data_IF_940747772138
#
_entry.id   IF_940747772138
#
_cell.length_a   1.000
_cell.length_b   1.000
_cell.length_c   1.000
_cell.angle_alpha   90.00
_cell.angle_beta   90.00
_cell.angle_gamma   90.00
#
_symmetry.space_group_name_H-M   'P 1'
#
loop_
_entity.id
_entity.type
_entity.pdbx_description
1 polymer ?
#
# COMPACT_ATOMS: atom_id res chain seq x y z
N UNK A 1 11.60 33.32 -4.93
CA UNK A 1 11.02 32.64 -3.73
C UNK A 1 12.11 31.97 -3.33
N UNK A 2 11.99 31.63 -1.80
CA UNK A 2 13.09 30.81 -1.32
C UNK A 2 12.24 29.77 -0.93
N UNK A 3 13.29 28.50 -1.05
CA UNK A 3 12.61 27.19 -1.30
C UNK A 3 12.50 27.17 0.17
N UNK A 4 11.43 26.23 0.50
CA UNK A 4 10.41 25.44 1.57
C UNK A 4 11.45 24.52 2.26
N UNK A 5 12.07 24.10 3.70
CA UNK A 5 12.46 23.51 4.31
C UNK A 5 11.33 22.38 4.81
N UNK A 6 11.60 21.47 4.42
CA UNK A 6 10.51 20.25 4.97
C UNK A 6 11.20 19.31 5.39
N UNK A 7 10.43 18.43 6.69
CA UNK A 7 11.10 17.53 7.50
C UNK A 7 9.89 16.53 7.05
N UNK A 8 10.26 15.55 6.80
CA UNK A 8 9.14 14.10 6.98
C UNK A 8 9.71 13.01 7.94
N UNK A 9 9.09 13.03 8.74
CA UNK A 9 9.01 11.27 9.27
C UNK A 9 8.31 10.01 8.94
N UNK A 10 9.48 9.22 8.55
CA UNK A 10 8.60 7.56 8.24
C UNK A 10 9.04 8.03 6.38
N UNK A 11 9.33 6.95 5.97
CA UNK A 11 9.88 6.74 4.73
C UNK A 11 9.28 4.99 4.01
N UNK A 12 7.78 4.91 4.62
CA UNK A 12 6.85 4.11 3.93
C UNK A 12 6.61 4.58 3.01
N UNK A 13 5.65 3.97 2.08
CA UNK A 13 5.22 4.30 1.21
C UNK A 13 4.38 5.65 0.91
N UNK A 14 3.96 6.32 1.87
CA UNK A 14 3.44 7.56 1.95
C UNK A 14 4.40 8.10 2.28
N UNK A 15 5.29 8.19 2.87
CA UNK A 15 6.11 9.41 3.31
C UNK A 15 6.98 9.57 1.75
N UNK A 16 7.15 8.39 1.27
CA UNK A 16 8.33 8.09 0.24
C UNK A 16 7.49 9.52 -1.01
N UNK A 17 6.05 8.87 -1.23
CA UNK A 17 5.24 9.58 -1.82
C UNK A 17 5.19 11.15 -1.58
N UNK A 18 5.07 11.44 -0.44
CA UNK A 18 5.32 12.97 -0.07
C UNK A 18 6.14 13.64 -0.24
N UNK A 19 7.72 12.71 0.28
CA UNK A 19 8.82 13.60 -0.33
C UNK A 19 9.20 13.77 -1.47
N UNK A 20 8.51 12.59 -2.82
CA UNK A 20 8.72 13.02 -3.61
C UNK A 20 8.32 14.35 -4.56
N UNK A 21 6.71 14.22 -4.01
CA UNK A 21 6.15 15.58 -4.45
C UNK A 21 6.35 16.71 -3.91
N UNK A 22 7.09 16.71 -2.76
CA UNK A 22 7.29 17.70 -2.04
C UNK A 22 8.51 18.48 -2.92
N UNK A 23 9.46 17.38 -3.27
CA UNK A 23 10.84 17.78 -4.16
C UNK A 23 10.66 18.16 -5.61
N UNK A 24 9.40 17.53 -6.03
CA UNK A 24 8.91 18.09 -7.35
C UNK A 24 8.35 19.63 -7.39
N UNK A 25 8.73 20.34 -6.21
CA UNK A 25 7.63 21.77 -5.90
C UNK A 25 8.99 22.52 -5.67
N UNK A 26 10.23 22.21 -6.15
CA UNK A 26 11.42 22.57 -5.47
C UNK A 26 11.73 23.17 -3.73
N UNK A 27 10.91 22.23 -3.11
CA UNK A 27 11.18 22.16 -1.82
C UNK A 27 12.14 21.54 -1.61
N UNK A 28 13.28 21.83 -0.19
CA UNK A 28 14.60 20.59 0.14
C UNK A 28 13.60 19.59 1.16
N UNK A 29 13.65 18.89 0.95
CA UNK A 29 13.03 17.49 1.70
C UNK A 29 14.22 17.02 2.70
N UNK A 30 13.72 17.06 4.32
CA UNK A 30 14.47 15.98 5.20
C UNK A 30 13.81 14.53 5.33
N UNK A 31 14.36 13.27 4.78
CA UNK A 31 13.22 12.24 5.36
C UNK A 31 14.15 11.69 6.84
N UNK A 32 13.58 11.70 7.39
CA UNK A 32 14.01 10.58 8.53
C UNK A 32 13.51 9.22 8.97
N UNK A 33 14.16 8.60 8.56
CA UNK A 33 13.61 6.88 8.75
C UNK A 33 14.80 6.07 9.86
N UNK A 34 14.52 5.86 10.74
CA UNK A 34 14.91 4.85 11.73
C UNK A 34 15.53 3.38 11.04
N UNK A 35 14.53 2.71 10.79
CA UNK A 35 14.77 1.34 9.97
C UNK A 35 16.09 1.54 8.99
N UNK A 36 16.39 0.35 8.47
CA UNK A 36 17.07 -0.53 7.60
C UNK A 36 16.51 -0.41 6.71
N UNK A 37 16.99 -0.39 5.25
CA UNK A 37 16.28 -0.59 4.32
C UNK A 37 16.27 -1.94 4.26
N UNK A 38 16.65 -3.11 4.64
CA UNK A 38 15.99 -4.32 4.67
C UNK A 38 14.99 -4.63 4.94
N UNK A 39 14.63 -4.13 6.73
CA UNK A 39 13.61 -3.83 7.60
C UNK A 39 12.11 -3.12 6.92
N UNK A 40 12.33 -1.85 6.26
CA UNK A 40 11.67 -1.62 5.22
C UNK A 40 11.12 -2.76 3.87
N UNK A 41 11.87 -3.26 3.54
CA UNK A 41 11.83 -4.21 2.33
C UNK A 41 11.25 -5.65 2.79
N UNK A 42 11.28 -5.95 4.61
CA UNK A 42 10.55 -6.94 4.96
C UNK A 42 9.35 -7.58 5.14
N UNK A 43 8.38 -6.74 4.92
CA UNK A 43 6.62 -6.43 5.06
C UNK A 43 6.62 -7.74 3.66
N UNK A 44 5.55 -8.78 4.48
CA UNK A 44 5.34 -9.52 3.24
C UNK A 44 3.65 -9.25 2.85
N UNK A 45 3.48 -8.41 2.09
CA UNK A 45 2.03 -7.86 1.58
C UNK A 45 2.24 -7.17 0.13
N UNK A 46 1.03 -7.22 -0.21
CA UNK A 46 0.44 -6.79 -1.60
C UNK A 46 -0.38 -5.58 -1.59
N UNK A 47 -0.34 -4.74 -2.41
CA UNK A 47 -0.91 -3.11 -2.27
C UNK A 47 -1.82 -3.38 -3.57
N UNK A 48 -3.14 -3.40 -3.48
CA UNK A 48 -3.75 -2.97 -4.62
C UNK A 48 -3.72 -1.45 -5.21
N UNK A 49 -3.66 -1.27 -6.35
CA UNK A 49 -2.88 0.14 -7.16
C UNK A 49 -4.45 0.07 -8.18
N UNK A 50 -5.00 1.28 -7.29
CA UNK A 50 -6.07 1.94 -8.57
C UNK A 50 -5.88 3.28 -9.36
N UNK A 51 -6.77 2.96 -10.66
CA UNK A 51 -6.40 4.26 -11.33
C UNK A 51 -5.99 5.36 -10.75
N UNK A 52 -6.91 5.50 -9.83
CA UNK A 52 -5.95 7.10 -8.85
C UNK A 52 -4.54 6.94 -8.92
N UNK A 53 -4.48 5.97 -8.35
CA UNK A 53 -3.29 5.85 -7.79
C UNK A 53 -1.97 5.43 -8.96
N UNK A 54 -2.78 5.00 -9.90
CA UNK A 54 -1.28 4.61 -10.65
C UNK A 54 -1.15 6.54 -11.60
N UNK A 55 -2.36 7.46 -11.46
CA UNK A 55 -1.83 8.61 -12.10
C UNK A 55 -1.06 9.50 -11.10
N UNK A 56 -1.28 9.02 -9.66
CA UNK A 56 -0.20 9.88 -9.11
C UNK A 56 1.51 9.65 -9.18
N UNK A 57 1.08 7.99 -9.92
CA UNK A 57 2.82 7.18 -10.05
C UNK A 57 3.38 7.93 -11.47
N UNK A 58 2.47 8.00 -12.50
CA UNK A 58 2.43 8.61 -13.76
C UNK A 58 3.04 9.87 -13.27
N UNK A 59 2.45 10.35 -12.72
CA UNK A 59 3.06 11.88 -12.82
C UNK A 59 4.83 12.38 -12.23
N UNK A 60 5.13 10.98 -11.25
CA UNK A 60 6.34 11.21 -10.85
C UNK A 60 7.26 10.51 -11.54
N UNK A 61 6.69 10.12 -12.96
CA UNK A 61 7.60 8.93 -14.04
C UNK A 61 8.17 7.36 -13.26
N UNK A 62 7.38 7.08 -12.35
CA UNK A 62 7.65 5.76 -11.44
C UNK A 62 5.94 4.62 -12.24
N UNK A 63 5.01 4.91 -12.94
CA UNK A 63 4.89 3.69 -13.32
C UNK A 63 4.96 2.82 -14.16
N UNK A 64 5.73 3.19 -15.15
CA UNK A 64 6.44 1.97 -16.17
C UNK A 64 7.21 0.93 -15.13
N UNK A 65 8.51 1.46 -14.61
CA UNK A 65 8.86 0.59 -13.19
C UNK A 65 7.57 -0.07 -12.12
N UNK A 66 6.72 0.58 -11.94
CA UNK A 66 5.42 -0.15 -11.06
C UNK A 66 5.10 -1.27 -12.14
N UNK A 67 4.10 -0.37 -13.09
CA UNK A 67 3.96 -1.55 -14.21
C UNK A 67 4.43 -2.62 -14.59
N UNK A 68 5.77 -2.93 -15.05
CA UNK A 68 6.49 -4.23 -14.60
C UNK A 68 6.23 -5.16 -13.36
N UNK A 69 6.85 -4.18 -12.70
CA UNK A 69 6.44 -5.31 -11.07
C UNK A 69 5.10 -5.77 -10.67
N UNK A 70 3.86 -5.01 -11.01
CA UNK A 70 2.95 -5.27 -10.50
C UNK A 70 1.91 -6.62 -11.46
N UNK A 71 0.89 -6.43 -11.13
CA UNK A 71 0.13 -7.94 -11.94
C UNK A 71 -1.08 -7.23 -12.18
N UNK A 72 -1.74 -6.21 -13.37
CA UNK A 72 -2.63 -6.10 -13.76
C UNK A 72 -3.92 -7.12 -13.64
N UNK A 73 -5.20 -7.06 -13.00
CA UNK A 73 -6.37 -7.73 -12.84
C UNK A 73 -7.68 -7.04 -14.09
N UNK A 74 -8.36 -7.95 -14.83
CA UNK A 74 -9.26 -6.92 -15.44
C UNK A 74 -10.79 -7.72 -15.00
N UNK A 75 -10.87 -8.04 -14.17
CA UNK A 75 -12.26 -8.41 -13.43
C UNK A 75 -11.92 -8.41 -12.04
N UNK A 76 -12.92 -8.04 -11.34
CA UNK A 76 -13.14 -8.35 -9.90
C UNK A 76 -14.55 -8.66 -9.59
N UNK A 77 -14.30 -9.45 -8.90
CA UNK A 77 -15.97 -10.36 -8.61
C UNK A 77 -16.12 -9.95 -6.84
N UNK A 78 -17.55 -9.56 -6.85
CA UNK A 78 -17.71 -9.36 -5.56
C UNK A 78 -18.82 -10.39 -5.43
N UNK A 79 -18.58 -11.10 -4.27
CA UNK A 79 -19.75 -12.06 -3.83
C UNK A 79 -20.24 -11.68 -2.28
N UNK A 80 -21.61 -11.93 -2.15
CA UNK A 80 -22.15 -12.29 -0.77
C UNK A 80 -22.76 -13.87 -0.54
N UNK A 81 -21.91 -14.30 0.41
CA UNK A 81 -22.10 -15.44 0.50
C UNK A 81 -23.83 -15.88 1.21
N UNK A 82 -24.07 -14.70 2.08
CA UNK A 82 -25.13 -14.95 2.40
C UNK A 82 -26.80 -15.18 1.99
N UNK A 83 -26.43 -14.04 1.20
CA UNK A 83 -27.63 -13.77 0.20
C UNK A 83 -27.08 -15.01 -1.12
N UNK A 84 -26.31 -14.99 -1.02
CA UNK A 84 -26.04 -15.58 -2.45
C UNK A 84 -26.00 -15.04 -3.93
N UNK A 85 -25.71 -13.84 -4.02
CA UNK A 85 -25.57 -12.78 -4.73
C UNK A 85 -23.87 -12.38 -5.32
N UNK A 86 -24.24 -12.30 -6.53
CA UNK A 86 -22.71 -11.93 -6.93
C UNK A 86 -22.62 -10.66 -7.87
N UNK A 87 -21.97 -9.61 -7.81
CA UNK A 87 -21.52 -8.48 -9.07
C UNK A 87 -20.20 -8.92 -9.88
N UNK A 88 -19.85 -9.09 -10.61
CA UNK A 88 -18.62 -8.74 -11.72
C UNK A 88 -18.31 -7.60 -12.15
N UNK A 89 -17.64 -6.69 -11.55
CA UNK A 89 -16.92 -5.91 -13.02
C UNK A 89 -15.86 -5.92 -13.37
N UNK A 90 -16.33 -5.56 -15.00
CA UNK A 90 -14.76 -6.09 -15.90
C UNK A 90 -14.44 -4.61 -16.48
N UNK A 91 -13.14 -4.54 -16.88
CA UNK A 91 -12.34 -3.27 -17.44
C UNK A 91 -13.20 -2.99 -18.91
N UNK A 92 -13.71 -3.96 -19.35
CA UNK A 92 -14.55 -3.62 -20.52
C UNK A 92 -16.00 -2.58 -20.12
N UNK A 93 -16.53 -3.10 -19.05
CA UNK A 93 -17.62 -1.83 -18.83
C UNK A 93 -17.12 -0.73 -18.40
N UNK A 94 -15.88 -0.36 -18.06
CA UNK A 94 -15.48 0.81 -18.13
C UNK A 94 -14.59 1.68 -19.40
N UNK A 95 -14.56 0.59 -20.00
CA UNK A 95 -14.14 1.23 -21.69
C UNK A 95 -15.08 2.75 -22.25
N UNK A 96 -16.17 2.51 -21.95
CA UNK A 96 -17.29 3.65 -22.18
C UNK A 96 -17.16 5.09 -21.65
N UNK A 97 -16.22 4.71 -20.49
CA UNK A 97 -15.33 6.31 -19.56
C UNK A 97 -14.07 6.47 -19.88
N UNK A 98 -13.48 5.85 -20.37
CA UNK A 98 -12.23 5.61 -21.22
C UNK A 98 -11.57 4.59 -22.08
N UNK A 99 -11.71 5.26 -22.88
CA UNK A 99 -10.99 3.88 -24.08
C UNK A 99 -9.74 3.05 -24.20
N UNK A 100 -9.17 3.80 -23.22
CA UNK A 100 -7.53 3.05 -22.83
C UNK A 100 -7.28 2.31 -21.95
N UNK A 101 -8.35 1.79 -21.11
CA UNK A 101 -8.62 1.27 -19.56
C UNK A 101 -8.19 -0.23 -20.26
N UNK A 102 -7.68 -0.60 -19.61
CA UNK A 102 -7.47 -2.54 -20.09
C UNK A 102 -7.34 -3.10 -18.44
N UNK A 103 -7.33 -2.03 -17.28
CA UNK A 103 -6.75 -3.24 -16.38
C UNK A 103 -7.94 -2.27 -15.37
N UNK A 104 -8.75 -2.99 -14.23
CA UNK A 104 -9.23 -2.32 -13.22
C UNK A 104 -8.14 -1.74 -12.29
N UNK A 105 -7.88 -2.28 -11.89
CA UNK A 105 -6.23 -2.45 -11.27
C UNK A 105 -4.99 -3.14 -11.36
N UNK A 106 -4.31 -2.94 -10.22
CA UNK A 106 -3.20 -3.86 -10.18
C UNK A 106 -2.28 -4.05 -8.98
N UNK A 107 -2.30 -4.93 -8.46
CA UNK A 107 -1.40 -5.57 -7.31
C UNK A 107 -0.19 -5.72 -7.45
N UNK A 108 0.69 -5.02 -6.52
CA UNK A 108 2.05 -5.37 -6.17
C UNK A 108 2.25 -5.75 -4.72
N UNK A 109 3.79 -5.79 -5.12
CA UNK A 109 4.02 -6.84 -4.28
C UNK A 109 5.33 -5.34 -3.35
N UNK A 110 5.09 -6.06 -1.78
CA UNK A 110 5.38 -4.61 -0.53
C UNK A 110 7.00 -4.38 -1.28
N UNK A 111 7.83 -5.49 -1.30
CA UNK A 111 9.09 -5.37 -1.41
C UNK A 111 9.60 -4.82 -2.71
N UNK A 112 9.15 -4.54 -3.77
CA UNK A 112 8.96 -4.16 -5.39
C UNK A 112 8.63 -2.96 -5.20
N UNK A 113 7.53 -2.74 -4.44
CA UNK A 113 7.11 -0.90 -4.88
C UNK A 113 8.20 -0.32 -3.67
N UNK A 114 8.56 -0.68 -2.83
CA UNK A 114 9.21 -0.11 -1.82
C UNK A 114 10.66 -0.15 -2.40
N UNK A 115 11.45 -0.58 -3.24
CA UNK A 115 12.56 -0.91 -4.04
C UNK A 115 12.31 0.56 -5.24
N UNK A 116 11.67 0.56 -5.75
CA UNK A 116 11.11 2.16 -6.58
C UNK A 116 11.41 2.93 -6.26
N UNK A 117 10.11 3.25 -4.59
CA UNK A 117 10.14 4.30 -4.00
C UNK A 117 11.57 4.79 -3.53
N UNK A 118 12.25 3.92 -3.10
CA UNK A 118 13.93 3.96 -2.41
C UNK A 118 14.70 4.21 -3.26
N UNK A 119 14.43 3.71 -4.78
CA UNK A 119 15.53 4.04 -5.54
C UNK A 119 15.18 5.52 -6.17
N UNK A 120 14.12 6.24 -6.00
CA UNK A 120 13.51 7.03 -6.86
C UNK A 120 14.04 8.32 -5.53
N UNK A 121 13.85 8.16 -4.55
CA UNK A 121 14.41 9.05 -3.04
C UNK A 121 15.82 9.01 -3.81
N UNK A 122 16.77 8.12 -3.12
CA UNK A 122 18.04 8.07 -3.99
C UNK A 122 18.31 9.11 -4.60
N UNK A 123 18.23 8.68 -6.07
CA UNK A 123 17.84 9.29 -6.55
C UNK A 123 18.18 10.89 -7.21
N UNK A 124 17.19 11.65 -6.20
CA UNK A 124 16.49 13.00 -5.92
C UNK A 124 17.58 13.80 -5.18
N UNK A 125 18.13 15.06 -5.59
CA UNK A 125 19.02 15.55 -5.62
C UNK A 125 18.47 17.00 -4.45
N UNK A 126 17.10 17.16 -3.87
CA UNK A 126 16.54 17.54 -3.14
C UNK A 126 15.97 16.85 -1.53
N UNK A 127 16.19 15.54 -1.85
CA UNK A 127 15.49 14.81 -1.15
C UNK A 127 17.22 14.21 -0.07
N UNK A 128 16.78 14.72 1.42
CA UNK A 128 18.10 13.93 2.19
C UNK A 128 17.65 13.10 2.70
N UNK A 129 18.29 12.14 2.84
CA UNK A 129 17.75 10.80 4.47
C UNK A 129 18.44 10.94 5.30
N UNK A 130 17.98 10.75 6.32
CA UNK A 130 19.01 10.52 7.64
C UNK A 130 18.17 9.34 8.71
N UNK A 131 18.92 8.53 9.71
CA UNK A 131 18.32 7.62 10.18
C UNK A 131 17.73 8.19 11.29
N UNK A 132 18.42 9.03 11.61
CA UNK A 132 18.35 10.08 13.25
C UNK A 132 17.83 11.20 13.02
N UNK A 133 16.66 11.51 14.05
CA UNK A 133 16.63 12.92 14.22
C UNK A 133 17.34 13.88 14.90
N UNK A 134 18.52 14.56 14.31
CA UNK A 134 19.42 15.19 14.91
C UNK A 134 18.87 16.56 14.76
N UNK A 135 18.07 17.01 13.77
CA UNK A 135 17.84 18.73 13.07
C UNK A 135 17.34 19.20 14.12
N UNK A 136 17.46 20.46 13.92
CA UNK A 136 17.06 20.86 15.24
C UNK A 136 15.03 21.20 14.73
N UNK A 137 13.84 21.07 15.25
CA UNK A 137 12.97 21.35 14.36
C UNK A 137 12.47 22.97 13.64
N UNK A 138 13.23 23.70 14.46
CA UNK A 138 12.66 25.43 14.23
C UNK A 138 13.47 25.45 12.87
N UNK A 139 14.35 24.67 12.33
CA UNK A 139 14.71 24.81 11.30
C UNK A 139 13.94 24.74 9.73
N UNK A 140 12.53 24.04 10.27
CA UNK A 140 12.13 23.51 9.08
C UNK A 140 10.43 24.74 9.16
N UNK A 141 10.26 25.01 7.99
CA UNK A 141 9.01 25.44 7.71
C UNK A 141 7.45 24.55 8.40
N UNK A 142 8.07 23.55 8.12
CA UNK A 142 6.94 22.10 8.31
C UNK A 142 7.58 20.87 8.46
N UNK A 143 7.07 20.31 9.79
CA UNK A 143 7.23 18.85 9.87
C UNK A 143 5.86 17.77 9.78
N UNK A 144 6.39 17.29 8.74
CA UNK A 144 5.29 16.04 8.54
C UNK A 144 5.07 14.80 9.13
N UNK A 145 4.61 14.22 9.62
CA UNK A 145 4.64 12.24 10.06
C UNK A 145 4.02 11.68 9.59
N UNK A 146 4.53 11.01 8.65
CA UNK A 146 3.85 9.20 7.99
C UNK A 146 4.63 8.29 8.50
N UNK A 147 4.62 8.15 9.97
CA UNK A 147 5.56 7.51 10.45
C UNK A 147 4.50 5.87 11.03
N UNK A 148 3.46 5.94 10.29
CA UNK A 148 2.83 4.54 10.32
C UNK A 148 1.44 4.95 11.43
N UNK A 149 0.55 3.81 11.21
CA UNK A 149 -0.22 3.20 12.27
C UNK A 149 -0.20 3.38 13.63
N UNK A 150 1.22 3.60 14.38
CA UNK A 150 0.82 3.53 15.65
C UNK A 150 2.37 4.54 16.01
N UNK A 151 1.96 5.73 15.36
CA UNK A 151 2.69 7.18 14.82
C UNK A 151 3.28 7.61 16.40
N UNK A 152 4.60 7.34 16.27
CA UNK A 152 5.21 7.88 17.64
C UNK A 152 5.05 9.91 17.68
N UNK A 153 5.17 10.00 16.53
CA UNK A 153 4.85 11.94 16.00
C UNK A 153 3.24 12.07 16.76
N UNK A 154 2.47 11.20 16.57
CA UNK A 154 1.22 11.18 17.38
C UNK A 154 1.42 11.28 18.59
N UNK A 155 1.82 10.79 19.26
CA UNK A 155 1.94 10.71 20.55
C UNK A 155 2.75 11.51 21.16
N UNK A 156 4.12 12.47 20.27
CA UNK A 156 4.96 13.29 20.88
C UNK A 156 3.67 14.95 20.74
N UNK A 157 3.03 15.18 19.30
CA UNK A 157 2.53 15.75 19.59
C UNK A 157 0.87 16.11 20.54
N UNK A 158 0.40 14.72 20.97
CA UNK A 158 -0.93 14.91 22.01
C UNK A 158 -1.43 15.01 21.06
N UNK A 159 -1.98 14.31 19.46
CA UNK A 159 -3.02 14.59 18.77
C UNK A 159 -3.84 13.71 18.88
N UNK A 160 -4.80 14.11 19.56
CA UNK A 160 -6.14 13.08 19.92
C UNK A 160 -6.69 12.12 18.91
N UNK A 161 -7.14 10.71 18.88
CA UNK A 161 -7.65 10.30 17.70
C UNK A 161 -8.95 9.01 18.70
N UNK A 162 -9.71 8.73 17.77
CA UNK A 162 -10.63 7.80 18.49
C UNK A 162 -10.64 6.19 18.09
N UNK A 163 -10.10 5.81 18.89
CA UNK A 163 -9.81 4.34 18.91
C UNK A 163 -11.25 2.96 18.57
N UNK A 164 -11.38 2.56 17.92
CA UNK A 164 -12.65 1.76 17.53
C UNK A 164 -12.22 0.22 17.71
N UNK A 165 -12.36 -0.55 18.33
CA UNK A 165 -12.33 -2.44 18.22
C UNK A 165 -13.58 -2.59 17.57
N UNK A 166 -13.18 -3.67 16.77
CA UNK A 166 -13.73 -4.49 15.42
C UNK A 166 -14.57 -6.03 16.37
N UNK A 167 -13.84 -6.40 17.06
CA UNK A 167 -13.86 -8.49 17.55
C UNK A 167 -13.54 -8.61 16.46
N UNK A 168 -12.32 -8.02 15.42
CA UNK A 168 -12.01 -8.54 14.23
C UNK A 168 -10.42 -8.76 14.04
N UNK A 169 -9.88 -9.77 13.66
CA UNK A 169 -8.50 -10.25 12.95
C UNK A 169 -8.26 -9.94 11.86
N UNK A 170 -7.78 -9.63 10.53
CA UNK A 170 -7.11 -10.32 10.00
C UNK A 170 -5.91 -11.03 9.61
N UNK A 171 -5.89 -11.72 8.93
CA UNK A 171 -4.53 -12.66 8.43
C UNK A 171 -4.41 -12.06 7.05
N UNK A 172 -3.10 -12.04 6.72
CA UNK A 172 -2.81 -11.58 5.46
C UNK A 172 -1.62 -12.70 5.00
N UNK A 173 -1.58 -13.33 3.95
CA UNK A 173 -0.89 -14.23 3.40
C UNK A 173 -1.03 -14.47 2.09
N UNK A 174 0.07 -14.81 1.39
CA UNK A 174 0.38 -15.39 0.32
C UNK A 174 0.26 -16.61 -0.25
N UNK A 175 -0.41 -16.88 -1.73
CA UNK A 175 -1.22 -18.83 -1.30
C UNK A 175 -0.52 -19.01 -2.97
N UNK A 176 -0.66 -19.87 -3.59
CA UNK A 176 -0.72 -20.40 -4.96
C UNK A 176 -1.75 -21.11 -5.00
N UNK A 177 -2.84 -20.35 -6.23
CA UNK A 177 -4.25 -20.92 -6.28
C UNK A 177 -4.09 -21.56 -7.35
N UNK A 178 -3.92 -22.91 -7.50
CA UNK A 178 -3.64 -23.49 -9.17
C UNK A 178 -5.35 -23.58 -9.65
N UNK A 179 -5.74 -23.66 -10.93
CA UNK A 179 -6.92 -23.51 -11.50
C UNK A 179 -7.64 -22.45 -11.87
N UNK A 180 -7.46 -21.31 -10.41
CA UNK A 180 -7.64 -20.01 -10.43
C UNK A 180 -7.74 -19.09 -11.38
N UNK A 181 -8.80 -18.54 -12.18
CA UNK A 181 -8.82 -17.49 -13.14
C UNK A 181 -8.10 -16.53 -13.04
N UNK A 182 -7.36 -16.52 -14.67
CA UNK A 182 -6.00 -15.21 -14.25
C UNK A 182 -6.74 -14.05 -14.68
N UNK A 183 -5.83 -13.11 -13.96
CA UNK A 183 -6.33 -11.55 -13.96
C UNK A 183 -7.82 -11.44 -13.39
N UNK A 184 -7.93 -11.91 -12.58
CA UNK A 184 -9.03 -11.83 -11.32
C UNK A 184 -8.92 -11.97 -9.96
N UNK A 185 -9.60 -10.48 -9.52
CA UNK A 185 -10.10 -10.34 -8.16
C UNK A 185 -10.76 -10.62 -7.66
N UNK A 186 -11.03 -11.07 -6.19
CA UNK A 186 -12.00 -11.39 -5.45
C UNK A 186 -12.49 -10.60 -4.19
N UNK A 187 -13.44 -10.42 -3.83
CA UNK A 187 -14.00 -9.66 -2.73
C UNK A 187 -15.04 -10.84 -2.08
N UNK A 188 -15.23 -11.40 -0.99
CA UNK A 188 -16.42 -12.31 -0.60
C UNK A 188 -16.26 -11.73 0.73
N UNK A 189 -18.02 -11.65 0.60
CA UNK A 189 -18.08 -11.37 2.08
C UNK A 189 -18.86 -12.81 2.70
N UNK A 190 -18.69 -12.71 4.19
CA UNK A 190 -18.97 -13.98 4.35
C UNK A 190 -19.53 -13.47 6.27
N UNK A 191 -20.41 -14.46 6.75
CA UNK A 191 -20.72 -14.40 8.39
C UNK A 191 -19.03 -13.95 9.21
N UNK A 192 -18.54 -14.99 8.90
CA UNK A 192 -17.25 -14.31 9.53
C UNK A 192 -16.70 -13.22 9.34
N UNK A 193 -16.56 -12.66 8.40
CA UNK A 193 -15.77 -11.48 7.98
C UNK A 193 -15.49 -11.50 6.36
N UNK A 194 -14.82 -10.20 5.80
CA UNK A 194 -14.50 -10.43 4.35
C UNK A 194 -13.41 -11.17 4.46
N UNK A 195 -13.21 -11.54 2.83
CA UNK A 195 -12.26 -11.98 2.59
C UNK A 195 -11.70 -11.77 0.80
N UNK A 196 -10.55 -11.21 1.03
CA UNK A 196 -10.32 -10.94 -0.56
C UNK A 196 -9.02 -11.08 -1.28
N UNK A 197 -9.02 -11.63 -2.43
CA UNK A 197 -8.48 -12.43 -3.35
C UNK A 197 -7.45 -11.83 -3.87
N UNK A 198 -6.42 -11.01 -4.06
CA UNK A 198 -5.93 -9.73 -4.79
C UNK A 198 -4.43 -10.93 -6.17
N UNK A 199 -5.04 -10.96 -6.95
CA UNK A 199 -3.71 -11.90 -7.77
C UNK A 199 -2.20 -11.20 -7.77
N UNK A 200 -1.68 -12.01 -7.83
CA UNK A 200 0.30 -11.76 -8.15
C UNK A 200 0.62 -12.33 -9.24
N UNK A 201 1.90 -12.43 -9.65
CA UNK A 201 2.36 -13.18 -10.30
C UNK A 201 2.07 -14.31 -10.63
N UNK A 202 2.48 -15.55 -11.48
CA UNK A 202 2.50 -17.03 -10.98
C UNK A 202 1.54 -17.85 -10.39
N UNK A 203 0.66 -17.85 -10.39
CA UNK A 203 -0.84 -18.25 -9.97
C UNK A 203 -0.87 -17.62 -8.53
N UNK A 204 0.03 -16.66 -7.71
CA UNK A 204 0.16 -16.31 -6.53
C UNK A 204 -1.10 -15.34 -6.09
N UNK A 205 -1.94 -15.61 -4.79
CA UNK A 205 -2.73 -14.10 -4.72
C UNK A 205 -2.21 -13.62 -3.51
N UNK A 206 -2.18 -12.76 -3.01
CA UNK A 206 -2.22 -12.20 -1.72
C UNK A 206 -3.56 -12.73 -0.81
N UNK A 207 -3.74 -13.47 0.30
CA UNK A 207 -4.87 -13.83 1.14
C UNK A 207 -5.37 -12.88 1.90
N UNK A 208 -6.22 -11.58 1.98
CA UNK A 208 -7.09 -11.35 3.08
C UNK A 208 -7.93 -11.54 4.16
N UNK A 209 -7.91 -11.99 4.62
CA UNK A 209 -8.77 -13.05 5.31
C UNK A 209 -8.98 -12.14 7.09
N UNK A 210 -10.57 -11.99 6.82
CA UNK A 210 -11.02 -11.29 7.96
C UNK A 210 -11.96 -12.40 8.93
N UNK A 211 -11.87 -12.58 10.14
CA UNK A 211 -12.73 -13.36 10.73
C UNK A 211 -12.42 -12.72 12.33
N UNK A 212 -13.34 -13.41 13.41
CA UNK A 212 -13.56 -13.27 14.77
C UNK A 212 -11.87 -13.41 15.33
N UNK A 213 -12.15 -12.61 16.39
CA UNK A 213 -10.56 -12.97 17.33
C UNK A 213 -10.57 -14.56 17.64
N UNK A 214 -11.94 -15.54 17.95
CA UNK A 214 -11.42 -16.61 18.44
C UNK A 214 -11.06 -17.52 17.48
N UNK A 215 -11.39 -17.20 16.23
CA UNK A 215 -11.86 -18.08 14.81
C UNK A 215 -9.96 -17.73 14.22
N UNK A 216 -9.67 -16.62 14.24
CA UNK A 216 -8.14 -16.16 14.04
C UNK A 216 -7.39 -17.24 14.51
N UNK A 217 -7.30 -17.50 16.23
CA UNK A 217 -6.33 -17.75 16.86
C UNK A 217 -6.43 -19.12 16.85
N UNK A 218 -7.83 -20.11 16.09
CA UNK A 218 -8.18 -21.21 16.18
C UNK A 218 -7.23 -21.98 14.63
N UNK A 219 -7.38 -20.93 13.67
CA UNK A 219 -6.66 -21.18 12.49
C UNK A 219 -5.22 -21.04 12.77
N UNK A 220 -4.58 -20.15 13.65
CA UNK A 220 -3.45 -19.97 13.71
C UNK A 220 -2.76 -21.11 14.42
N UNK A 221 -3.00 -22.24 14.94
CA UNK A 221 -3.09 -22.95 15.78
C UNK A 221 -3.17 -24.45 14.77
N UNK A 222 -3.54 -24.78 13.85
CA UNK A 222 -3.98 -25.42 12.75
C UNK A 222 -2.45 -25.67 12.62
N UNK A 223 -2.01 -27.48 12.53
CA UNK A 223 -1.29 -27.64 12.19
C UNK A 223 -0.62 -27.99 10.71
N UNK A 224 0.40 -27.27 9.79
CA UNK A 224 0.82 -27.59 8.43
C UNK A 224 0.16 -29.19 7.78
N UNK A 225 -0.83 -30.04 8.27
CA UNK A 225 -1.14 -31.08 7.74
C UNK A 225 -2.53 -31.23 7.05
#
# INVERSE_FOLDING_TARGET
MTKKNIKILGSGPTGSLLALNLASKDCNVILIEPLEEKDLLSKDKGYAITQSSRRIFEKFGLWELIEKSAYGFTTLSIMDQEISSSVIVRANDLKKINDNQINLGWVIDHRDLMKILIDAINGNRYINKFKVDSIDDKTFDFIMAADGRDSPSRKKWKIPYLKRFYNQRCISFKAILKGAPKKRAYEIFRHQGPLALLPLKNCTYQIIWFSSISDTQNTLNLSDD
#
